data_IF_260127104556
#
_entry.id   IF_260127104556
#
_cell.length_a   1.000
_cell.length_b   1.000
_cell.length_c   1.000
_cell.angle_alpha   90.00
_cell.angle_beta   90.00
_cell.angle_gamma   90.00
#
_symmetry.space_group_name_H-M   'P 1'
#
loop_
_entity.id
_entity.type
_entity.pdbx_description
1 polymer ?
#
# COMPACT_ATOMS: atom_id res chain seq x y z
N UNK A 1 -66.30 -77.34 23.85
CA UNK A 1 -65.16 -76.29 24.47
C UNK A 1 -64.76 -75.39 23.10
N UNK A 2 -65.45 -74.50 22.91
CA UNK A 2 -65.78 -73.58 21.53
C UNK A 2 -64.55 -73.23 20.71
N UNK A 3 -64.38 -73.05 19.61
CA UNK A 3 -63.72 -71.82 18.78
C UNK A 3 -63.39 -70.39 19.41
N UNK A 4 -64.32 -69.97 19.97
CA UNK A 4 -64.79 -68.32 20.62
C UNK A 4 -63.67 -68.66 21.52
N UNK A 5 -63.31 -69.59 22.50
CA UNK A 5 -62.48 -69.23 23.57
C UNK A 5 -60.68 -69.29 22.92
N UNK A 6 -60.53 -70.27 21.98
CA UNK A 6 -59.32 -69.85 21.31
C UNK A 6 -59.36 -68.49 20.35
N UNK A 7 -60.16 -67.82 19.80
CA UNK A 7 -59.91 -66.25 19.57
C UNK A 7 -59.77 -65.60 20.32
N UNK A 8 -60.74 -65.86 21.72
CA UNK A 8 -60.51 -64.69 22.52
C UNK A 8 -58.99 -64.56 23.32
N UNK A 9 -58.57 -65.86 23.29
CA UNK A 9 -56.96 -66.37 24.10
C UNK A 9 -56.16 -65.44 23.07
N UNK A 10 -56.37 -65.39 21.44
CA UNK A 10 -55.66 -65.02 20.53
C UNK A 10 -55.73 -63.27 20.49
N UNK A 11 -56.86 -63.19 20.94
CA UNK A 11 -56.71 -61.38 20.65
C UNK A 11 -56.41 -60.88 21.79
N UNK A 12 -56.55 -61.37 23.18
CA UNK A 12 -55.97 -61.29 24.36
C UNK A 12 -53.95 -60.88 24.61
N UNK A 13 -53.86 -62.27 23.62
CA UNK A 13 -52.31 -61.86 23.26
C UNK A 13 -51.96 -61.47 21.93
N UNK A 14 -52.60 -60.51 21.09
CA UNK A 14 -52.11 -60.05 20.24
C UNK A 14 -52.17 -58.42 20.98
N UNK A 15 -53.39 -57.99 21.85
CA UNK A 15 -53.69 -56.70 22.49
C UNK A 15 -52.61 -56.14 23.49
N UNK A 16 -52.00 -57.76 24.37
CA UNK A 16 -50.45 -57.57 25.01
C UNK A 16 -49.17 -57.40 24.65
N UNK A 17 -49.23 -57.75 22.88
CA UNK A 17 -48.24 -57.41 22.35
C UNK A 17 -48.12 -55.80 21.34
N UNK A 18 -49.12 -55.39 20.88
CA UNK A 18 -48.99 -54.15 20.56
C UNK A 18 -48.98 -52.96 21.91
N UNK A 19 -49.03 -52.83 23.10
CA UNK A 19 -48.69 -51.92 23.83
C UNK A 19 -47.40 -51.17 24.41
N UNK A 20 -46.70 -50.75 23.04
CA UNK A 20 -45.80 -49.84 23.97
C UNK A 20 -45.94 -49.00 24.60
N UNK A 21 -44.63 -49.54 26.18
CA UNK A 21 -45.37 -48.03 27.07
C UNK A 21 -44.78 -46.75 26.72
N UNK A 22 -45.35 -46.07 26.63
CA UNK A 22 -45.07 -44.45 26.43
C UNK A 22 -44.44 -44.04 28.01
N UNK A 23 -42.88 -44.71 28.07
CA UNK A 23 -42.53 -44.93 29.43
C UNK A 23 -41.22 -43.47 29.40
N UNK A 24 -40.98 -42.66 30.20
CA UNK A 24 -40.56 -41.19 30.34
C UNK A 24 -39.04 -41.34 29.70
N UNK A 25 -38.87 -40.28 29.36
CA UNK A 25 -36.95 -39.75 29.21
C UNK A 25 -36.20 -40.62 30.29
N UNK A 26 -35.25 -41.81 29.98
CA UNK A 26 -34.26 -41.86 30.67
C UNK A 26 -32.92 -41.66 29.34
N UNK A 27 -32.14 -40.79 29.80
CA UNK A 27 -30.59 -40.53 28.86
C UNK A 27 -29.63 -42.09 29.32
N UNK A 28 -29.90 -42.64 28.74
CA UNK A 28 -29.10 -44.36 28.93
C UNK A 28 -27.86 -43.88 27.82
N UNK A 29 -26.32 -43.81 28.20
CA UNK A 29 -25.16 -42.95 27.72
C UNK A 29 -24.92 -43.96 26.79
N UNK A 30 -25.32 -42.72 25.67
CA UNK A 30 -24.29 -42.91 24.19
C UNK A 30 -22.59 -42.65 25.07
N UNK A 31 -22.21 -43.22 24.61
CA UNK A 31 -20.67 -43.68 24.59
C UNK A 31 -20.08 -43.09 23.66
N UNK A 32 -20.42 -41.28 24.16
CA UNK A 32 -19.61 -40.04 23.23
C UNK A 32 -18.29 -40.54 23.94
N UNK A 33 -17.52 -41.32 23.40
CA UNK A 33 -15.79 -40.99 23.68
C UNK A 33 -16.02 -39.39 23.45
N UNK A 34 -15.94 -38.48 24.49
CA UNK A 34 -16.09 -37.32 25.16
C UNK A 34 -14.41 -37.05 24.60
N UNK A 35 -14.22 -37.18 23.16
CA UNK A 35 -12.78 -36.22 22.58
C UNK A 35 -13.27 -35.04 23.21
N UNK A 36 -12.83 -34.78 24.31
CA UNK A 36 -12.21 -33.98 25.53
C UNK A 36 -11.91 -32.64 24.31
N UNK A 37 -13.08 -31.97 24.40
CA UNK A 37 -12.58 -30.73 23.33
C UNK A 37 -11.93 -30.01 24.69
N UNK A 38 -10.60 -29.96 24.06
CA UNK A 38 -9.76 -29.59 24.83
C UNK A 38 -9.44 -27.93 24.49
N UNK A 39 -10.47 -26.55 25.43
CA UNK A 39 -10.92 -25.91 25.26
C UNK A 39 -9.28 -25.07 25.05
N UNK A 40 -8.98 -24.47 24.39
CA UNK A 40 -7.76 -23.53 23.98
C UNK A 40 -7.67 -22.52 24.80
N UNK A 41 -6.44 -23.09 25.87
CA UNK A 41 -6.21 -22.16 27.00
C UNK A 41 -5.26 -20.64 26.16
N UNK A 42 -6.11 -19.67 26.47
CA UNK A 42 -5.48 -18.74 26.08
C UNK A 42 -4.93 -17.63 26.59
N UNK A 43 -3.39 -17.71 26.75
CA UNK A 43 -2.57 -17.36 27.52
C UNK A 43 -2.50 -15.42 27.36
N UNK A 44 -2.24 -14.41 27.98
CA UNK A 44 -2.15 -13.22 27.27
C UNK A 44 -0.22 -13.04 27.51
N UNK A 45 0.28 -13.16 25.78
CA UNK A 45 1.36 -12.79 25.84
C UNK A 45 2.11 -11.98 25.88
N UNK A 46 1.53 -10.41 26.26
CA UNK A 46 2.50 -9.35 27.06
C UNK A 46 2.70 -9.79 28.48
N UNK A 47 1.78 -10.87 29.29
CA UNK A 47 2.03 -10.59 30.62
C UNK A 47 2.53 -12.12 31.01
N UNK A 48 2.20 -13.26 30.20
CA UNK A 48 2.07 -14.58 30.62
C UNK A 48 2.69 -15.25 29.33
N UNK A 49 3.19 -16.86 29.92
CA UNK A 49 3.21 -17.72 28.90
C UNK A 49 2.54 -19.04 29.22
N UNK A 50 2.41 -19.84 28.35
CA UNK A 50 1.91 -21.16 28.10
C UNK A 50 2.85 -22.26 28.83
N UNK A 51 2.48 -22.77 30.31
CA UNK A 51 3.21 -24.23 30.36
C UNK A 51 1.98 -25.31 30.77
N UNK A 52 1.97 -25.41 29.84
CA UNK A 52 1.10 -27.22 29.44
C UNK A 52 -0.21 -26.88 29.03
N UNK A 53 -1.41 -26.95 30.27
CA UNK A 53 -2.78 -26.45 30.76
C UNK A 53 -2.69 -25.40 31.78
N UNK A 54 -1.87 -24.75 31.76
CA UNK A 54 -1.70 -23.13 32.49
C UNK A 54 -1.22 -22.27 31.97
N UNK A 55 -1.77 -21.20 32.38
CA UNK A 55 -0.78 -19.60 32.27
C UNK A 55 -0.20 -19.53 33.44
N UNK A 56 1.44 -18.72 33.18
CA UNK A 56 2.07 -18.34 34.40
C UNK A 56 2.51 -17.10 33.74
N UNK A 57 2.95 -16.56 34.75
CA UNK A 57 3.23 -14.65 34.46
C UNK A 57 4.77 -14.87 34.32
N UNK A 58 4.87 -13.74 33.55
CA UNK A 58 6.15 -13.76 32.60
C UNK A 58 7.39 -13.10 33.32
N UNK A 59 9.06 -13.54 33.48
CA UNK A 59 9.46 -13.28 33.80
C UNK A 59 9.96 -11.24 33.48
N UNK A 60 10.52 -10.51 34.58
CA UNK A 60 10.85 -9.17 33.68
C UNK A 60 11.75 -9.26 32.80
N UNK A 61 11.53 -7.96 32.14
CA UNK A 61 13.07 -7.73 31.05
C UNK A 61 14.44 -7.66 31.94
N UNK A 62 14.95 -8.80 31.22
CA UNK A 62 16.84 -8.17 31.93
C UNK A 62 16.54 -9.92 32.65
N UNK A 63 15.43 -11.07 32.79
CA UNK A 63 15.45 -12.23 33.68
C UNK A 63 15.29 -13.29 32.42
N UNK A 64 15.41 -14.39 32.52
CA UNK A 64 15.20 -15.41 31.99
C UNK A 64 14.20 -16.67 32.94
N UNK A 65 13.65 -17.56 32.37
CA UNK A 65 12.95 -18.25 33.35
C UNK A 65 13.46 -19.69 33.36
N UNK A 66 14.20 -19.81 34.72
CA UNK A 66 15.36 -21.09 34.61
C UNK A 66 13.99 -22.13 35.86
N UNK A 67 12.54 -22.06 35.86
CA UNK A 67 11.92 -23.02 36.17
C UNK A 67 10.22 -22.59 35.92
N UNK A 68 9.64 -23.26 35.82
CA UNK A 68 8.42 -22.61 35.38
C UNK A 68 6.79 -22.22 36.18
N UNK A 69 6.17 -22.01 36.42
CA UNK A 69 5.12 -21.39 37.80
C UNK A 69 4.67 -23.26 37.64
N UNK A 70 4.29 -23.64 39.12
CA UNK A 70 3.51 -24.57 39.40
C UNK A 70 2.04 -24.50 39.40
N UNK A 71 1.40 -23.11 39.45
CA UNK A 71 -0.09 -22.91 39.88
C UNK A 71 -0.25 -21.82 38.50
N UNK A 72 -1.62 -22.11 38.41
CA UNK A 72 -2.08 -20.72 37.13
C UNK A 72 -2.09 -19.48 37.54
N UNK A 73 -1.56 -18.42 36.85
CA UNK A 73 -1.48 -17.11 36.81
C UNK A 73 -0.45 -16.45 37.98
N UNK A 74 0.49 -17.74 38.44
CA UNK A 74 2.08 -17.31 39.29
C UNK A 74 2.97 -16.93 38.67
N UNK A 75 4.15 -16.59 38.69
CA UNK A 75 5.57 -16.44 38.35
C UNK A 75 6.04 -17.89 38.78
N UNK A 76 6.95 -17.91 37.85
CA UNK A 76 7.70 -19.10 37.86
C UNK A 76 9.23 -18.66 38.24
N UNK A 77 10.16 -19.50 38.18
CA UNK A 77 11.63 -18.61 38.70
C UNK A 77 12.30 -17.99 37.71
N UNK A 78 12.63 -16.82 37.62
CA UNK A 78 12.94 -15.97 36.65
C UNK A 78 14.82 -16.01 37.92
N UNK A 79 15.53 -16.08 36.80
CA UNK A 79 17.12 -15.48 36.94
C UNK A 79 17.92 -14.15 36.00
N UNK A 80 18.47 -13.53 36.59
CA UNK A 80 19.34 -12.36 35.75
C UNK A 80 19.62 -12.74 34.34
N UNK A 81 19.77 -12.28 33.08
CA UNK A 81 20.75 -12.48 32.35
C UNK A 81 21.98 -12.38 32.65
N UNK A 82 23.00 -13.16 32.43
CA UNK A 82 24.42 -12.94 31.89
C UNK A 82 24.69 -11.85 30.94
N UNK A 83 26.29 -11.03 31.33
CA UNK A 83 27.12 -10.39 30.82
C UNK A 83 27.23 -10.93 29.49
N UNK A 84 26.81 -10.15 28.26
CA UNK A 84 26.60 -10.29 26.92
C UNK A 84 25.48 -10.29 26.42
N UNK A 85 24.28 -10.92 27.80
CA UNK A 85 22.82 -11.36 27.15
C UNK A 85 21.94 -10.37 27.46
N UNK A 86 20.72 -10.42 26.60
CA UNK A 86 19.98 -9.91 27.53
C UNK A 86 17.93 -10.49 26.99
N UNK A 87 17.26 -9.59 27.53
CA UNK A 87 15.57 -9.62 27.20
C UNK A 87 15.39 -8.59 27.50
N UNK A 88 14.92 -7.93 26.23
CA UNK A 88 14.18 -6.65 26.03
C UNK A 88 12.71 -6.19 26.92
N UNK A 89 11.88 -7.15 26.78
CA UNK A 89 10.56 -7.37 27.10
C UNK A 89 10.27 -8.55 28.65
N UNK A 90 9.45 -8.83 29.01
CA UNK A 90 8.39 -9.43 29.91
C UNK A 90 8.48 -10.88 29.05
N UNK A 91 8.57 -11.86 29.32
CA UNK A 91 9.12 -13.00 29.34
C UNK A 91 9.03 -14.24 29.68
N UNK A 92 8.80 -15.69 28.71
CA UNK A 92 8.55 -16.95 29.13
C UNK A 92 10.02 -17.48 28.94
N UNK A 93 10.78 -16.85 28.11
CA UNK A 93 11.66 -17.74 27.75
C UNK A 93 12.67 -17.97 28.65
N UNK A 94 13.33 -19.48 28.31
CA UNK A 94 14.11 -20.45 29.05
C UNK A 94 15.41 -19.56 28.78
N UNK A 95 16.38 -18.88 27.70
CA UNK A 95 17.15 -18.42 27.38
C UNK A 95 17.77 -16.93 27.77
N UNK A 96 17.85 -16.12 27.95
CA UNK A 96 18.42 -14.87 26.87
C UNK A 96 19.21 -14.48 25.68
N UNK A 97 18.89 -13.86 25.07
CA UNK A 97 19.22 -13.83 23.51
C UNK A 97 20.96 -13.48 23.76
N UNK A 98 21.46 -14.01 22.62
CA UNK A 98 22.95 -13.21 22.81
C UNK A 98 23.34 -11.97 22.42
N UNK A 99 23.70 -11.18 22.81
CA UNK A 99 23.98 -9.55 22.19
C UNK A 99 24.71 -9.52 21.04
N UNK A 100 24.33 -8.66 19.78
CA UNK A 100 24.79 -8.48 18.72
C UNK A 100 26.29 -8.40 18.85
N UNK A 101 27.29 -8.34 18.33
CA UNK A 101 28.19 -7.76 18.18
C UNK A 101 28.72 -6.88 16.90
N UNK A 102 29.23 -5.57 17.01
CA UNK A 102 29.65 -4.80 15.94
C UNK A 102 30.88 -5.16 15.49
N UNK A 103 30.61 -5.13 13.72
CA UNK A 103 31.29 -5.42 12.78
C UNK A 103 32.74 -4.88 13.03
N UNK A 104 34.00 -5.09 12.08
CA UNK A 104 34.99 -4.20 12.32
C UNK A 104 34.24 -2.49 11.39
N UNK A 105 33.66 -2.68 10.86
CA UNK A 105 32.91 -1.61 10.04
C UNK A 105 32.11 -0.32 10.63
N UNK A 106 31.38 -0.77 11.98
CA UNK A 106 30.33 -0.48 12.98
C UNK A 106 31.36 0.45 13.99
N UNK A 107 30.22 1.12 14.52
CA UNK A 107 30.90 1.48 15.88
C UNK A 107 29.74 1.43 17.08
N UNK A 108 29.97 0.86 18.07
CA UNK A 108 28.77 0.64 19.34
C UNK A 108 27.93 1.95 19.81
N UNK A 109 27.03 1.77 18.97
CA UNK A 109 26.40 3.23 19.46
C UNK A 109 25.48 3.34 20.45
N UNK A 110 24.94 2.22 21.07
CA UNK A 110 24.50 1.93 22.29
C UNK A 110 25.40 0.25 22.66
N UNK A 111 26.15 0.17 24.13
CA UNK A 111 26.69 -0.92 24.49
C UNK A 111 25.20 -1.98 25.18
N UNK A 112 25.35 -3.24 25.14
CA UNK A 112 24.54 -4.32 25.56
C UNK A 112 24.55 -4.19 27.21
N UNK A 113 23.24 -4.22 27.34
CA UNK A 113 22.44 -4.70 29.17
C UNK A 113 21.61 -5.64 29.17
N UNK A 114 21.57 -5.92 30.21
CA UNK A 114 20.65 -7.13 30.57
C UNK A 114 19.10 -6.84 29.60
N UNK A 115 18.55 -5.83 29.41
CA UNK A 115 17.58 -5.27 29.23
C UNK A 115 17.56 -4.59 27.55
N UNK A 116 18.93 -4.84 26.61
CA UNK A 116 19.04 -3.70 25.35
C UNK A 116 19.76 -5.04 24.94
N UNK A 117 19.70 -5.57 24.13
CA UNK A 117 21.15 -5.63 22.72
C UNK A 117 21.94 -4.38 22.51
N UNK A 118 22.48 -4.62 22.02
CA UNK A 118 24.32 -3.56 21.27
C UNK A 118 23.51 -3.02 19.83
N UNK A 119 22.94 -1.65 20.02
CA UNK A 119 23.07 -1.26 18.63
C UNK A 119 24.11 -1.02 18.05
N UNK A 120 24.21 -0.90 16.78
CA UNK A 120 25.98 -0.97 15.78
C UNK A 120 25.36 0.38 14.94
N UNK A 121 26.25 0.92 14.90
CA UNK A 121 26.01 2.32 13.19
C UNK A 121 27.47 2.15 12.42
N UNK A 122 27.24 2.49 10.86
CA UNK A 122 28.02 2.49 10.45
C UNK A 122 29.06 3.43 11.04
N UNK A 123 30.29 3.28 10.90
CA UNK A 123 31.32 4.18 10.76
C UNK A 123 31.26 5.85 9.88
N UNK A 124 32.08 6.44 10.08
CA UNK A 124 31.87 7.98 9.32
C UNK A 124 32.45 7.84 8.39
N UNK A 125 31.82 7.87 7.55
CA UNK A 125 31.84 8.00 5.80
C UNK A 125 31.17 6.69 5.62
N UNK A 126 31.06 5.75 6.18
CA UNK A 126 30.03 4.64 5.55
C UNK A 126 28.39 4.93 6.00
N UNK A 127 27.48 4.09 5.34
CA UNK A 127 26.09 4.19 5.35
C UNK A 127 25.66 2.92 5.13
N UNK A 128 24.44 2.46 5.61
CA UNK A 128 23.17 1.09 5.21
C UNK A 128 21.95 2.12 4.99
N UNK A 129 21.60 1.65 3.95
CA UNK A 129 19.98 2.52 4.15
C UNK A 129 18.86 1.16 4.63
N UNK A 130 18.07 1.93 4.92
CA UNK A 130 17.02 1.29 6.28
C UNK A 130 16.03 0.48 5.39
N UNK A 131 16.03 0.08 4.18
CA UNK A 131 15.39 -0.66 3.15
C UNK A 131 16.27 -1.85 2.90
N UNK A 132 17.39 -1.91 3.24
CA UNK A 132 18.61 -3.04 3.15
C UNK A 132 19.25 -3.57 3.96
N UNK A 133 19.34 -5.29 4.77
CA UNK A 133 20.01 -5.77 5.46
C UNK A 133 21.17 -5.29 5.36
N UNK A 134 22.01 -4.60 6.36
CA UNK A 134 22.85 -3.86 6.88
C UNK A 134 24.06 -4.80 6.83
N UNK A 135 24.22 -5.80 5.38
CA UNK A 135 25.65 -6.67 5.93
C UNK A 135 27.32 -5.98 5.64
N UNK A 136 27.00 -4.96 5.19
CA UNK A 136 28.42 -4.06 4.84
C UNK A 136 27.73 -3.15 4.85
N UNK A 137 28.74 -1.76 5.64
CA UNK A 137 28.53 -0.61 5.20
C UNK A 137 29.00 -0.14 4.44
N UNK A 138 28.00 -0.18 3.00
CA UNK A 138 28.75 1.28 2.09
C UNK A 138 29.36 2.50 2.04
N UNK A 139 30.69 2.76 1.61
CA UNK A 139 30.65 3.99 1.21
C UNK A 139 30.59 5.44 1.04
N UNK A 140 30.14 6.20 1.95
CA UNK A 140 29.54 7.49 1.23
C UNK A 140 29.97 7.78 -0.01
N UNK A 141 29.42 7.93 -1.18
CA UNK A 141 29.76 8.72 -2.55
C UNK A 141 29.88 9.97 -2.26
N UNK A 142 30.73 10.50 -3.11
CA UNK A 142 31.47 12.00 -3.20
C UNK A 142 30.70 12.66 -4.63
N UNK A 143 30.40 14.06 -4.42
CA UNK A 143 30.19 14.42 -5.64
C UNK A 143 31.32 14.70 -6.49
N UNK A 144 30.98 14.73 -7.98
CA UNK A 144 32.13 15.58 -8.75
C UNK A 144 32.04 16.51 -8.67
N UNK A 145 32.94 17.02 -9.68
CA UNK A 145 33.49 18.97 -9.67
C UNK A 145 32.31 19.42 -10.10
N UNK A 146 31.67 18.88 -11.30
CA UNK A 146 30.56 19.73 -11.72
C UNK A 146 29.02 19.32 -11.21
N UNK A 147 29.24 18.81 -9.96
CA UNK A 147 28.30 18.64 -9.23
C UNK A 147 28.45 19.77 -8.24
N UNK A 148 27.04 19.68 -6.93
CA UNK A 148 27.35 19.97 -5.58
C UNK A 148 26.27 18.97 -4.73
N UNK A 149 26.74 19.26 -3.49
CA UNK A 149 26.15 18.28 -2.85
C UNK A 149 25.44 18.91 -2.04
N UNK A 150 23.78 18.49 -2.21
CA UNK A 150 22.47 18.20 -1.97
C UNK A 150 22.51 18.09 -0.56
N UNK A 151 22.83 17.23 -0.26
CA UNK A 151 22.80 16.47 1.57
C UNK A 151 23.79 15.64 1.60
N UNK A 152 24.61 15.72 2.74
CA UNK A 152 25.54 14.96 3.61
C UNK A 152 25.14 13.77 3.90
N UNK A 153 26.12 12.60 3.91
CA UNK A 153 26.19 11.35 4.00
C UNK A 153 25.86 11.09 5.67
N UNK A 154 24.69 10.27 5.64
CA UNK A 154 24.65 9.86 7.13
C UNK A 154 24.51 8.20 7.54
N UNK A 155 24.76 8.32 8.49
CA UNK A 155 24.97 6.01 8.77
C UNK A 155 24.08 5.58 8.28
N UNK A 156 22.69 6.17 7.59
CA UNK A 156 21.61 5.57 7.18
C UNK A 156 21.58 5.81 5.76
N UNK A 157 21.96 7.25 5.11
CA UNK A 157 21.66 7.97 4.14
C UNK A 157 22.92 7.93 2.97
N UNK A 158 23.15 8.00 1.73
CA UNK A 158 24.32 7.92 0.85
C UNK A 158 23.89 9.68 0.76
N UNK A 159 25.32 10.26 0.62
CA UNK A 159 25.41 11.37 0.03
C UNK A 159 24.42 11.65 -1.57
N UNK A 160 23.58 13.13 -1.47
CA UNK A 160 22.83 13.14 -2.91
C UNK A 160 23.13 14.23 -3.37
N UNK A 161 23.80 14.30 -4.44
CA UNK A 161 24.54 14.94 -5.63
C UNK A 161 23.60 15.90 -6.61
N UNK A 162 23.79 16.81 -6.77
CA UNK A 162 23.04 17.89 -8.38
C UNK A 162 23.93 18.12 -9.19
N UNK A 163 24.11 18.24 -10.08
CA UNK A 163 24.81 19.25 -11.48
C UNK A 163 24.15 20.53 -10.84
N UNK A 164 25.71 20.82 -10.84
CA UNK A 164 25.70 22.60 -10.93
C UNK A 164 25.05 23.35 -11.92
N UNK A 165 24.16 24.08 -11.55
CA UNK A 165 23.29 24.76 -12.74
C UNK A 165 24.33 25.74 -13.36
N UNK A 166 25.29 25.47 -14.30
CA UNK A 166 26.07 26.47 -15.51
C UNK A 166 24.74 27.51 -15.95
N UNK A 167 25.03 28.81 -14.99
CA UNK A 167 23.80 30.48 -15.67
C UNK A 167 24.54 30.49 -16.84
N UNK A 168 23.85 29.67 -17.95
CA UNK A 168 24.04 30.28 -19.39
C UNK A 168 23.51 31.71 -18.89
N UNK A 169 24.95 32.47 -19.20
CA UNK A 169 24.30 33.99 -19.30
C UNK A 169 22.72 34.23 -19.98
N UNK A 170 21.81 34.53 -19.65
CA UNK A 170 20.79 34.56 -20.68
C UNK A 170 21.16 35.74 -21.43
N UNK A 171 21.73 35.58 -22.92
CA UNK A 171 21.69 36.72 -23.66
C UNK A 171 20.83 37.19 -23.81
N UNK A 172 20.83 38.46 -23.20
CA UNK A 172 19.69 39.43 -23.25
C UNK A 172 20.53 39.96 -24.73
N UNK A 173 19.82 39.56 -26.03
CA UNK A 173 20.24 40.18 -26.86
C UNK A 173 20.25 41.61 -26.92
N UNK A 174 21.38 42.34 -26.82
CA UNK A 174 21.61 43.74 -27.40
C UNK A 174 20.05 44.58 -27.66
N UNK A 175 20.11 43.83 -28.72
CA UNK A 175 19.47 44.36 -29.17
C UNK A 175 17.25 44.77 -29.05
N UNK A 176 17.22 43.84 -27.91
CA UNK A 176 15.86 44.06 -27.29
C UNK A 176 15.54 45.56 -26.02
N UNK A 177 16.53 45.88 -26.66
CA UNK A 177 16.81 47.37 -25.47
C UNK A 177 16.05 48.52 -26.85
N UNK A 178 15.86 48.04 -27.66
CA UNK A 178 15.40 49.53 -28.38
C UNK A 178 14.47 48.69 -29.14
N UNK A 179 13.58 47.08 -29.16
CA UNK A 179 12.74 46.76 -29.81
C UNK A 179 11.39 47.35 -28.95
N UNK A 180 11.50 47.35 -27.59
CA UNK A 180 10.41 47.96 -27.25
C UNK A 180 9.90 49.12 -26.71
N UNK A 181 10.91 50.43 -26.84
CA UNK A 181 10.50 51.98 -27.49
C UNK A 181 9.98 51.88 -28.52
N UNK A 182 10.69 51.32 -29.77
CA UNK A 182 9.80 51.17 -31.23
C UNK A 182 8.77 50.93 -30.99
N UNK A 183 8.30 49.62 -30.54
CA UNK A 183 7.09 49.58 -30.61
C UNK A 183 6.12 50.32 -29.93
N UNK A 184 6.18 51.27 -28.79
CA UNK A 184 5.95 51.86 -28.14
C UNK A 184 5.18 53.12 -29.04
N UNK A 185 6.57 53.66 -29.35
CA UNK A 185 6.33 54.72 -30.25
C UNK A 185 5.55 54.82 -31.27
N UNK A 186 5.90 53.34 -32.15
CA UNK A 186 4.93 53.52 -33.43
C UNK A 186 3.37 53.14 -33.12
N UNK A 187 3.20 52.81 -31.87
CA UNK A 187 1.61 52.78 -31.52
C UNK A 187 1.40 54.23 -31.01
N UNK A 188 1.98 55.02 -30.85
CA UNK A 188 1.80 56.44 -29.89
C UNK A 188 1.38 57.13 -31.62
N UNK A 189 2.37 56.86 -32.49
CA UNK A 189 2.12 57.52 -33.70
C UNK A 189 0.79 56.98 -34.65
N UNK A 190 0.15 55.64 -34.49
CA UNK A 190 -1.06 55.11 -35.04
C UNK A 190 -2.65 56.10 -34.14
N UNK A 191 -1.91 55.93 -33.18
CA UNK A 191 -3.17 56.80 -32.51
C UNK A 191 -3.30 58.00 -32.72
N UNK A 192 -2.21 58.77 -32.82
CA UNK A 192 -2.09 60.57 -33.42
C UNK A 192 -2.77 60.65 -34.58
N UNK A 193 -2.46 59.51 -35.36
CA UNK A 193 -2.91 59.52 -37.19
C UNK A 193 -4.51 58.97 -37.15
N UNK A 194 -4.80 57.96 -36.13
CA UNK A 194 -6.68 57.77 -35.97
C UNK A 194 -7.00 59.26 -35.53
N UNK A 195 -6.59 59.42 -34.03
CA UNK A 195 -7.26 60.45 -33.84
C UNK A 195 -7.59 61.86 -34.76
N UNK A 196 -6.49 62.07 -35.42
CA UNK A 196 -6.57 63.29 -36.54
C UNK A 196 -7.73 63.01 -38.05
N UNK A 197 -7.56 62.11 -38.23
CA UNK A 197 -8.51 61.41 -38.69
C UNK A 197 -9.90 61.61 -38.37
N UNK A 198 -10.55 61.11 -37.24
CA UNK A 198 -11.20 60.89 -36.55
C UNK A 198 -11.65 62.43 -36.44
N UNK A 199 -10.62 63.22 -35.96
CA UNK A 199 -11.20 64.93 -35.56
C UNK A 199 -11.90 65.13 -37.26
N UNK A 200 -10.82 64.94 -38.54
CA UNK A 200 -11.45 65.98 -39.38
C UNK A 200 -12.73 64.92 -39.99
N UNK A 201 -12.73 63.97 -39.50
CA UNK A 201 -14.23 63.17 -39.99
C UNK A 201 -15.21 64.01 -38.95
N UNK A 202 -15.29 63.79 -37.90
CA UNK A 202 -15.66 65.14 -37.33
C UNK A 202 -16.72 66.30 -37.12
N UNK A 203 -15.55 67.28 -37.85
CA UNK A 203 -15.30 68.51 -38.29
C UNK A 203 -16.27 68.25 -39.54
N UNK A 204 -16.36 67.37 -40.23
CA UNK A 204 -16.69 66.56 -41.54
C UNK A 204 -18.35 66.78 -41.48
N UNK A 205 -19.21 66.18 -40.18
CA UNK A 205 -20.53 65.76 -40.07
C UNK A 205 -20.57 67.03 -39.32
N UNK A 206 -20.31 67.98 -38.55
CA UNK A 206 -20.26 69.45 -37.83
C UNK A 206 -20.77 70.72 -38.97
N UNK A 207 -20.18 70.43 -40.34
CA UNK A 207 -20.72 71.22 -41.29
C UNK A 207 -21.97 70.65 -42.19
N UNK A 208 -23.21 69.66 -41.61
CA UNK A 208 -24.31 69.46 -42.23
C UNK A 208 -25.56 69.79 -40.86
N UNK A 209 -25.08 70.16 -39.54
CA UNK A 209 -25.97 70.74 -38.75
C UNK A 209 -26.24 72.02 -38.35
N UNK A 210 -25.73 72.84 -39.76
CA UNK A 210 -26.84 74.26 -39.51
C UNK A 210 -27.13 74.21 -40.88
N UNK A 211 -28.53 73.98 -41.65
CA UNK A 211 -28.88 74.02 -42.23
C UNK A 211 -30.54 73.20 -42.68
N UNK A 212 -31.72 73.00 -41.33
CA UNK A 212 -32.52 72.47 -41.62
C UNK A 212 -33.24 72.56 -40.02
N UNK A 213 -33.91 74.23 -40.39
CA UNK A 213 -35.02 74.97 -39.22
C UNK A 213 -36.62 74.38 -40.23
N UNK A 214 -37.22 73.89 -39.60
CA UNK A 214 -38.83 73.93 -40.18
C UNK A 214 -39.10 72.55 -41.11
N UNK A 215 -40.44 72.24 -40.97
CA UNK A 215 -41.61 72.76 -40.01
C UNK A 215 -42.60 71.10 -39.93
N UNK A 216 -43.52 71.31 -38.58
CA UNK A 216 -44.74 71.27 -38.16
C UNK A 216 -44.78 69.65 -37.97
N UNK A 217 -45.69 68.97 -37.40
CA UNK A 217 -46.78 69.54 -36.18
C UNK A 217 -47.14 68.42 -35.34
N UNK A 218 -47.96 68.98 -34.18
CA UNK A 218 -48.07 68.43 -33.00
C UNK A 218 -48.71 66.65 -33.19
N UNK A 219 -49.35 66.55 -31.86
CA UNK A 219 -49.28 66.25 -30.29
C UNK A 219 -50.34 64.99 -30.15
N UNK A 220 -49.82 65.57 -28.45
CA UNK A 220 -50.42 64.49 -27.40
C UNK A 220 -50.23 62.80 -27.07
N UNK A 221 -50.13 62.70 -25.73
CA UNK A 221 -50.71 61.71 -24.66
C UNK A 221 -50.60 60.64 -24.68
N UNK A 222 -49.69 60.17 -24.08
CA UNK A 222 -50.27 59.20 -22.52
C UNK A 222 -51.12 58.12 -22.55
N UNK A 223 -50.92 57.10 -21.57
CA UNK A 223 -51.74 56.07 -21.02
C UNK A 223 -50.79 54.81 -21.23
N UNK A 224 -49.89 53.89 -20.22
CA UNK A 224 -50.19 52.67 -19.82
C UNK A 224 -51.14 51.55 -19.86
N UNK A 225 -50.62 50.32 -20.13
CA UNK A 225 -51.30 49.08 -19.82
C UNK A 225 -51.04 47.78 -20.28
N UNK A 226 -50.33 47.34 -18.66
CA UNK A 226 -50.73 45.97 -18.31
C UNK A 226 -50.80 44.75 -19.30
N UNK A 227 -50.31 43.46 -19.24
CA UNK A 227 -49.99 42.33 -18.52
C UNK A 227 -49.17 41.70 -18.80
N UNK A 228 -48.30 41.14 -17.98
CA UNK A 228 -48.12 40.05 -16.98
C UNK A 228 -48.78 38.98 -17.72
N UNK A 229 -47.65 37.96 -17.33
CA UNK A 229 -47.53 36.49 -16.97
C UNK A 229 -45.98 35.40 -17.72
N UNK A 230 -45.39 34.91 -16.62
CA UNK A 230 -44.86 34.67 -15.15
C UNK A 230 -43.35 33.83 -15.14
N UNK A 231 -43.06 34.48 -14.14
CA UNK A 231 -41.78 33.81 -14.10
C UNK A 231 -41.61 32.19 -13.49
N UNK A 232 -39.76 32.27 -13.62
CA UNK A 232 -39.23 31.37 -12.34
C UNK A 232 -39.40 29.52 -13.16
N UNK A 233 -38.23 29.46 -13.01
CA UNK A 233 -36.90 28.43 -12.50
C UNK A 233 -36.54 27.09 -13.65
N UNK A 234 -35.30 26.65 -13.16
CA UNK A 234 -34.36 25.42 -13.25
C UNK A 234 -33.63 25.35 -14.81
N UNK A 235 -32.05 25.33 -14.72
CA UNK A 235 -31.20 24.83 -15.11
C UNK A 235 -31.55 23.34 -14.86
N UNK A 236 -30.62 22.34 -16.38
CA UNK A 236 -29.78 21.54 -15.80
C UNK A 236 -28.83 21.66 -17.15
N UNK A 237 -27.36 21.52 -16.58
CA UNK A 237 -26.73 19.74 -16.53
C UNK A 237 -26.08 19.68 -17.56
N UNK A 238 -25.11 19.01 -17.99
CA UNK A 238 -24.39 18.51 -18.59
C UNK A 238 -24.05 17.77 -19.68
N UNK A 239 -22.69 17.80 -20.10
CA UNK A 239 -22.05 16.74 -20.97
C UNK A 239 -21.90 17.49 -22.61
N UNK A 240 -20.06 17.36 -22.83
CA UNK A 240 -19.83 18.07 -24.35
C UNK A 240 -18.46 17.18 -24.39
N UNK A 241 -19.05 15.98 -25.66
CA UNK A 241 -17.86 14.67 -25.54
C UNK A 241 -17.06 14.91 -26.98
N UNK A 242 -15.28 15.18 -26.83
CA UNK A 242 -14.53 14.61 -28.43
C UNK A 242 -14.43 15.37 -29.39
N UNK A 243 -13.57 15.50 -29.72
CA UNK A 243 -13.28 16.09 -31.10
C UNK A 243 -11.44 15.35 -31.25
N UNK A 244 -11.47 14.44 -32.42
CA UNK A 244 -10.26 13.97 -32.82
C UNK A 244 -10.22 14.56 -33.67
N UNK A 245 -8.51 15.22 -34.30
CA UNK A 245 -8.01 14.92 -35.80
C UNK A 245 -6.78 14.89 -35.67
N UNK A 246 -5.90 13.66 -36.02
CA UNK A 246 -5.15 13.59 -36.54
C UNK A 246 -3.64 13.89 -36.84
N UNK A 247 -2.89 13.34 -36.38
CA UNK A 247 -1.10 13.44 -36.82
C UNK A 247 -0.68 12.52 -37.88
N UNK A 248 -0.16 12.92 -39.09
CA UNK A 248 0.62 12.00 -39.63
C UNK A 248 1.59 11.71 -39.40
N UNK A 249 2.35 10.26 -39.95
CA UNK A 249 3.69 10.15 -39.54
C UNK A 249 4.54 10.65 -40.41
N UNK A 250 5.85 10.42 -40.24
CA UNK A 250 7.06 11.49 -41.11
C UNK A 250 8.30 9.79 -40.29
N UNK A 251 8.63 8.96 -41.50
CA UNK A 251 9.43 8.19 -41.08
C UNK A 251 10.56 8.36 -42.52
N UNK A 252 12.57 8.85 -41.86
CA UNK A 252 13.07 8.68 -42.95
C UNK A 252 13.96 7.54 -43.11
N UNK A 253 13.91 7.35 -44.65
CA UNK A 253 14.74 5.76 -45.34
C UNK A 253 16.09 6.20 -44.85
N UNK A 254 17.01 5.39 -44.84
CA UNK A 254 18.32 4.82 -45.31
C UNK A 254 18.59 4.20 -46.24
N UNK A 255 19.76 3.56 -46.99
CA UNK A 255 19.67 2.38 -47.98
C UNK A 255 19.84 1.10 -47.11
N UNK A 256 19.70 0.40 -48.30
CA UNK A 256 20.05 -1.35 -47.68
C UNK A 256 21.49 -1.34 -48.70
N UNK A 257 21.96 -2.38 -47.94
CA UNK A 257 23.33 -3.48 -48.50
C UNK A 257 23.22 -4.64 -48.61
N UNK A 258 23.86 -5.53 -48.98
CA UNK A 258 23.11 -7.28 -49.39
C UNK A 258 24.06 -8.00 -48.22
N UNK A 259 23.29 -9.40 -47.82
CA UNK A 259 24.20 -10.26 -46.91
C UNK A 259 25.33 -10.93 -47.44
N UNK A 260 26.09 -11.10 -46.70
CA UNK A 260 27.41 -11.78 -47.11
C UNK A 260 26.74 -12.98 -45.41
N UNK A 261 26.92 -14.59 -46.07
CA UNK A 261 26.85 -15.69 -44.90
C UNK A 261 27.99 -15.56 -44.24
N UNK A 262 27.89 -15.62 -42.73
CA UNK A 262 29.04 -16.15 -42.33
C UNK A 262 28.28 -17.33 -41.06
N UNK A 263 28.70 -18.24 -40.49
CA UNK A 263 28.50 -19.18 -39.84
C UNK A 263 27.80 -19.25 -38.60
N UNK A 264 27.00 -19.78 -38.50
CA UNK A 264 26.01 -19.45 -36.71
C UNK A 264 27.91 -20.33 -36.12
N UNK A 265 27.56 -19.51 -34.56
CA UNK A 265 27.82 -20.39 -33.38
C UNK A 265 26.75 -19.99 -32.44
N UNK A 266 26.01 -20.90 -31.97
CA UNK A 266 25.52 -21.04 -31.08
C UNK A 266 25.65 -19.81 -29.76
N UNK A 267 24.88 -18.95 -29.34
CA UNK A 267 24.71 -18.30 -28.39
C UNK A 267 24.61 -19.12 -26.98
N UNK A 268 25.57 -19.16 -26.22
CA UNK A 268 25.49 -19.60 -24.43
C UNK A 268 23.77 -19.01 -24.46
N UNK A 269 23.23 -19.86 -23.73
CA UNK A 269 21.51 -19.73 -23.19
C UNK A 269 21.53 -18.42 -22.50
N UNK A 270 20.79 -17.63 -23.51
CA UNK A 270 20.29 -16.15 -22.20
C UNK A 270 18.95 -17.06 -21.48
N UNK A 271 18.87 -17.48 -20.44
CA UNK A 271 17.99 -16.83 -19.44
C UNK A 271 17.36 -16.06 -19.81
N UNK A 272 16.06 -16.19 -20.38
CA UNK A 272 15.12 -15.25 -20.76
C UNK A 272 14.73 -15.28 -19.20
N UNK A 273 14.46 -14.01 -18.67
CA UNK A 273 13.86 -13.61 -17.15
C UNK A 273 12.29 -13.86 -17.69
N UNK A 274 11.81 -14.94 -17.29
CA UNK A 274 10.73 -15.48 -17.35
C UNK A 274 9.71 -14.40 -16.46
N UNK A 275 9.10 -13.24 -17.35
CA UNK A 275 8.11 -12.65 -16.48
C UNK A 275 7.13 -13.16 -15.40
N UNK A 276 7.03 -12.99 -14.06
CA UNK A 276 6.00 -13.37 -13.10
C UNK A 276 5.02 -13.89 -13.58
N UNK A 277 4.65 -15.17 -13.74
CA UNK A 277 3.25 -15.29 -14.75
C UNK A 277 2.11 -14.52 -13.77
N UNK A 278 0.71 -14.10 -14.56
CA UNK A 278 -0.03 -13.13 -13.72
C UNK A 278 -1.26 -14.17 -13.52
N UNK A 279 -1.33 -14.16 -12.08
CA UNK A 279 -3.20 -14.77 -11.66
C UNK A 279 -4.01 -14.47 -11.54
N UNK A 280 -5.26 -15.16 -11.81
CA UNK A 280 -6.49 -14.36 -11.80
C UNK A 280 -7.21 -15.23 -10.51
N UNK A 281 -7.82 -14.20 -10.48
CA UNK A 281 -8.86 -14.66 -8.55
C UNK A 281 -10.21 -15.50 -8.99
N UNK A 282 -10.22 -16.62 -8.68
CA UNK A 282 -11.86 -17.08 -8.16
C UNK A 282 -12.87 -16.93 -8.05
N UNK A 283 -12.47 -16.04 -6.70
CA UNK A 283 -13.73 -15.82 -5.86
C UNK A 283 -13.15 -14.57 -5.71
N UNK A 284 -12.78 -13.28 -6.28
CA UNK A 284 -12.69 -12.00 -6.03
C UNK A 284 -11.48 -11.72 -4.89
N UNK A 285 -12.09 -10.96 -3.98
CA UNK A 285 -11.55 -10.11 -2.57
C UNK A 285 -11.32 -11.76 -2.10
N UNK A 286 -12.57 -12.71 -1.63
CA UNK A 286 -12.39 -13.87 -0.61
C UNK A 286 -10.96 -14.97 -1.26
N UNK A 287 -10.72 -15.12 -2.36
CA UNK A 287 -9.54 -16.01 -2.81
C UNK A 287 -8.50 -14.98 -2.44
N UNK A 288 -8.12 -13.59 -2.34
CA UNK A 288 -7.14 -13.42 -1.63
C UNK A 288 -6.91 -13.56 0.12
N UNK A 289 -7.92 -12.99 0.54
CA UNK A 289 -8.48 -13.16 2.04
C UNK A 289 -7.45 -14.77 2.18
N UNK A 290 -7.81 -15.59 1.75
CA UNK A 290 -7.99 -17.05 1.70
C UNK A 290 -6.32 -17.43 1.53
N UNK A 291 -5.23 -16.54 0.46
CA UNK A 291 -3.67 -16.71 0.58
C UNK A 291 -2.93 -15.93 1.34
N UNK A 292 -4.06 -15.30 2.67
CA UNK A 292 -3.30 -14.76 3.91
C UNK A 292 -2.45 -15.65 4.77
N UNK A 293 -2.83 -16.72 4.66
CA UNK A 293 -2.20 -17.70 6.02
C UNK A 293 -1.31 -18.53 5.05
N UNK A 294 -0.47 -18.14 3.78
CA UNK A 294 0.81 -18.46 3.30
C UNK A 294 2.14 -17.42 3.28
N UNK A 295 0.94 -15.83 4.00
CA UNK A 295 2.76 -15.69 4.19
C UNK A 295 3.01 -15.79 4.98
N UNK A 296 2.44 -16.40 6.46
CA UNK A 296 2.77 -17.26 7.45
C UNK A 296 4.12 -17.43 7.89
N UNK A 297 4.61 -17.92 6.46
CA UNK A 297 6.37 -18.35 6.27
C UNK A 297 7.32 -17.38 6.32
N UNK A 298 6.80 -16.41 5.67
CA UNK A 298 7.87 -15.09 5.38
C UNK A 298 8.47 -14.33 6.31
N UNK A 299 9.57 -14.59 6.52
CA UNK A 299 11.02 -14.31 7.42
C UNK A 299 10.60 -12.86 7.92
N UNK A 300 10.17 -12.71 9.84
CA UNK A 300 10.21 -11.85 10.32
C UNK A 300 11.21 -10.41 10.04
N UNK A 301 12.20 -10.23 9.59
CA UNK A 301 13.22 -9.38 9.14
C UNK A 301 12.73 -8.61 7.53
N UNK A 302 12.15 -9.75 6.68
CA UNK A 302 11.47 -8.82 5.54
C UNK A 302 9.76 -8.68 5.88
N UNK A 303 9.65 -8.48 7.44
CA UNK A 303 8.12 -8.33 7.35
C UNK A 303 7.77 -6.79 7.23
N UNK A 304 8.85 -6.09 7.87
CA UNK A 304 8.46 -4.77 8.07
C UNK A 304 9.04 -4.15 6.43
N UNK A 305 9.87 -4.59 5.80
CA UNK A 305 10.02 -3.86 4.60
C UNK A 305 8.79 -4.15 3.40
N UNK A 306 8.21 -5.44 3.65
CA UNK A 306 7.32 -6.32 2.71
C UNK A 306 6.30 -4.72 2.81
N UNK A 307 5.86 -4.71 4.23
CA UNK A 307 4.35 -3.54 4.01
C UNK A 307 4.84 -2.28 3.89
N UNK A 308 6.02 -2.13 4.04
CA UNK A 308 6.37 -0.50 3.38
C UNK A 308 6.20 -0.17 1.73
N UNK A 309 6.75 -1.23 1.15
CA UNK A 309 6.55 -1.42 -0.19
C UNK A 309 5.21 -1.29 -0.81
N UNK A 310 4.27 -1.56 -0.53
CA UNK A 310 3.22 -1.90 -0.33
C UNK A 310 1.86 -0.44 0.52
N UNK A 311 2.97 0.77 0.82
CA UNK A 311 2.90 2.18 0.76
C UNK A 311 2.22 1.94 2.33
N UNK A 312 2.82 1.40 3.34
CA UNK A 312 2.33 1.28 5.00
C UNK A 312 2.92 2.51 5.39
N UNK A 313 2.61 2.75 6.23
CA UNK A 313 3.32 3.95 7.27
C UNK A 313 3.81 2.99 8.33
N UNK A 314 5.04 3.55 8.78
CA UNK A 314 5.44 3.07 10.26
C UNK A 314 4.90 2.95 11.37
N UNK A 315 3.81 4.24 11.26
CA UNK A 315 3.01 4.35 12.19
C UNK A 315 1.83 3.37 12.60
N UNK A 316 1.62 2.78 11.18
CA UNK A 316 0.30 1.66 11.12
C UNK A 316 1.36 0.40 11.58
N UNK A 317 2.44 -0.23 10.73
CA UNK A 317 3.31 -0.88 11.10
C UNK A 317 3.56 -1.53 12.48
N UNK A 318 4.39 -0.70 13.46
CA UNK A 318 4.38 -0.33 14.96
C UNK A 318 3.25 -0.34 15.34
N UNK A 319 2.09 0.45 14.94
CA UNK A 319 0.94 -0.22 16.26
C UNK A 319 0.49 -1.69 16.03
N UNK A 320 0.78 -2.28 15.38
CA UNK A 320 0.82 -4.22 15.66
C UNK A 320 2.13 -4.82 16.22
N UNK A 321 3.03 -4.20 16.58
CA UNK A 321 4.08 -4.33 17.22
C UNK A 321 3.83 -5.54 18.63
N UNK A 322 3.02 -5.22 19.61
CA UNK A 322 2.95 -6.08 20.18
C UNK A 322 2.07 -7.53 19.68
N UNK A 323 1.09 -7.69 18.74
CA UNK A 323 0.89 -9.17 18.39
C UNK A 323 2.02 -10.24 17.83
N UNK A 324 1.19 -11.46 18.12
CA UNK A 324 2.21 -12.61 17.66
C UNK A 324 2.43 -12.30 15.69
N UNK A 325 3.36 -12.76 15.57
CA UNK A 325 3.76 -12.95 14.14
C UNK A 325 2.98 -12.97 13.27
N UNK A 326 1.90 -14.25 13.27
CA UNK A 326 1.12 -14.74 12.51
C UNK A 326 -0.07 -12.96 12.71
N UNK A 327 -0.78 -13.17 14.16
CA UNK A 327 -1.60 -12.06 14.23
C UNK A 327 -1.08 -10.77 13.41
N UNK A 328 -0.03 -10.83 13.51
CA UNK A 328 0.45 -9.44 12.99
C UNK A 328 0.45 -9.31 11.43
N UNK A 329 0.84 -10.28 10.92
CA UNK A 329 1.02 -10.57 8.78
C UNK A 329 -0.53 -10.37 8.80
N UNK A 330 -1.48 -11.23 9.10
CA UNK A 330 -3.13 -11.00 8.70
C UNK A 330 -3.66 -9.91 9.37
N UNK A 331 -3.63 -8.95 10.57
CA UNK A 331 -3.90 -7.89 10.73
C UNK A 331 -3.19 -6.51 9.78
N UNK A 332 -2.02 -6.90 9.49
CA UNK A 332 -1.54 -5.72 8.28
C UNK A 332 -1.80 -6.30 6.87
N UNK A 333 -1.97 -7.24 6.80
CA UNK A 333 -3.00 -7.64 5.26
C UNK A 333 -4.38 -7.24 5.35
N UNK A 334 -4.54 -7.37 6.40
CA UNK A 334 -6.49 -7.03 6.09
C UNK A 334 -6.00 -5.36 6.11
N UNK A 335 -5.45 -4.51 6.63
CA UNK A 335 -5.58 -3.19 6.75
C UNK A 335 -4.83 -2.54 5.61
N UNK A 336 -3.96 -2.89 4.58
CA UNK A 336 -3.49 -3.19 3.39
C UNK A 336 -4.51 -3.14 2.74
N UNK A 337 -5.37 -4.75 2.53
CA UNK A 337 -6.67 -4.24 1.87
C UNK A 337 -7.49 -3.58 1.84
N UNK A 338 -7.70 -2.76 2.78
CA UNK A 338 -8.91 -1.80 3.41
C UNK A 338 -8.48 -0.81 2.75
N UNK A 339 -6.74 -0.52 2.69
CA UNK A 339 -6.75 0.69 2.17
C UNK A 339 -6.94 0.89 0.73
N UNK A 340 -6.05 -0.20 0.06
CA UNK A 340 -6.18 -0.23 -1.75
C UNK A 340 -7.36 -0.69 -2.10
N UNK A 341 -8.49 -1.28 -1.36
CA UNK A 341 -10.07 -1.59 -1.64
C UNK A 341 -10.13 -2.96 -3.12
N UNK A 342 -10.93 -2.07 -4.14
CA UNK A 342 -11.10 -3.45 -5.08
C UNK A 342 -10.28 -3.69 -6.16
N UNK A 343 -8.84 -3.13 -5.78
CA UNK A 343 -7.65 -3.35 -6.68
C UNK A 343 -6.85 -4.07 -6.16
N UNK A 344 -6.87 -4.29 -4.78
CA UNK A 344 -5.99 -5.45 -4.04
C UNK A 344 -6.04 -6.69 -4.41
N UNK A 345 -4.99 -6.95 -4.95
CA UNK A 345 -5.13 -8.58 -5.86
C UNK A 345 -3.31 -9.20 -5.38
N UNK A 346 -3.76 -10.08 -5.07
CA UNK A 346 -2.22 -10.97 -4.90
C UNK A 346 -1.24 -10.95 -5.60
N UNK A 347 -1.42 -10.47 -7.19
CA UNK A 347 -0.09 -9.88 -7.97
C UNK A 347 0.46 -8.59 -7.53
N UNK A 348 -0.16 -7.58 -6.41
CA UNK A 348 0.28 -6.60 -6.24
C UNK A 348 1.48 -7.34 -4.82
N UNK A 349 0.76 -7.80 -4.02
CA UNK A 349 1.51 -8.91 -3.11
C UNK A 349 2.46 -9.55 -3.91
N UNK A 350 2.80 -10.53 -4.33
CA UNK A 350 3.64 -10.96 -5.52
C UNK A 350 4.86 -10.19 -5.82
N UNK A 351 3.89 -9.10 -6.94
CA UNK A 351 5.20 -7.87 -7.08
C UNK A 351 5.91 -7.61 -5.93
N UNK A 352 5.95 -7.16 -4.99
CA UNK A 352 6.27 -6.68 -3.71
C UNK A 352 7.60 -7.70 -3.08
N UNK A 353 6.86 -8.80 -3.18
CA UNK A 353 7.69 -9.83 -2.73
C UNK A 353 9.13 -9.88 -3.83
N UNK A 354 8.75 -9.94 -5.04
CA UNK A 354 9.73 -9.86 -6.18
C UNK A 354 10.81 -8.55 -6.09
N UNK A 355 10.16 -7.61 -5.66
CA UNK A 355 10.81 -5.93 -5.48
C UNK A 355 12.20 -6.21 -3.94
N UNK A 356 11.29 -7.33 -3.48
CA UNK A 356 12.25 -7.45 -2.69
C UNK A 356 13.15 -8.40 -2.49
N UNK A 357 13.61 -8.91 -3.77
CA UNK A 357 14.44 -10.06 -3.79
C UNK A 357 13.81 -11.52 -3.14
N UNK A 358 12.44 -11.69 -2.96
CA UNK A 358 12.04 -13.27 -2.33
C UNK A 358 11.30 -13.58 -3.41
N UNK A 359 12.19 -14.08 -4.51
CA UNK A 359 11.37 -14.79 -4.90
C UNK A 359 11.04 -16.09 -4.99
N UNK A 360 11.99 -17.02 -3.81
CA UNK A 360 11.32 -18.47 -3.87
C UNK A 360 10.24 -18.16 -3.11
N UNK A 361 9.89 -17.38 -2.17
CA UNK A 361 8.70 -17.04 -0.95
C UNK A 361 7.26 -16.83 -2.41
N UNK A 362 7.48 -16.14 -3.27
CA UNK A 362 6.28 -15.40 -4.11
C UNK A 362 6.30 -17.02 -5.08
N UNK A 363 6.74 -17.39 -5.40
CA UNK A 363 6.81 -18.61 -6.28
C UNK A 363 5.81 -19.82 -5.07
N UNK A 364 6.77 -19.88 -4.18
CA UNK A 364 5.55 -21.29 -2.73
C UNK A 364 4.01 -20.29 -3.15
N UNK A 365 4.08 -18.94 -2.55
CA UNK A 365 2.48 -18.70 -2.28
C UNK A 365 2.00 -18.75 -3.79
N UNK A 366 2.57 -18.23 -4.72
CA UNK A 366 1.86 -18.42 -6.39
C UNK A 366 1.56 -20.18 -6.23
N UNK A 367 2.35 -21.27 -5.78
CA UNK A 367 1.77 -22.44 -6.10
C UNK A 367 0.96 -22.52 -5.16
N UNK A 368 1.19 -23.00 -3.81
CA UNK A 368 -0.36 -22.72 -2.86
C UNK A 368 -1.34 -22.35 -3.28
N UNK A 369 -1.65 -20.69 -3.51
CA UNK A 369 -2.90 -20.14 -3.76
C UNK A 369 -3.40 -21.02 -5.45
N UNK A 370 -2.63 -21.38 -6.46
CA UNK A 370 -3.19 -22.40 -7.50
C UNK A 370 -3.40 -23.66 -6.94
N UNK A 371 -2.58 -24.63 -6.25
CA UNK A 371 -2.76 -25.47 -5.47
C UNK A 371 -4.04 -25.44 -4.87
N UNK A 372 -4.60 -25.08 -3.86
CA UNK A 372 -5.72 -24.99 -3.51
C UNK A 372 -6.75 -24.07 -4.20
N UNK A 373 -6.85 -24.18 -5.20
CA UNK A 373 -8.01 -23.71 -6.03
C UNK A 373 -8.24 -21.65 -6.06
N UNK A 374 -7.47 -21.36 -5.21
CA UNK A 374 -8.32 -20.17 -4.75
C UNK A 374 -7.59 -19.30 -6.14
N UNK A 375 -6.91 -19.09 -7.02
CA UNK A 375 -6.08 -18.39 -8.31
C UNK A 375 -6.22 -19.84 -9.56
N UNK A 376 -6.13 -18.92 -10.80
CA UNK A 376 -5.29 -19.79 -12.11
C UNK A 376 -4.63 -18.85 -12.22
N UNK A 377 -3.79 -19.53 -13.46
CA UNK A 377 -3.14 -18.76 -14.67
C UNK A 377 -3.36 -18.18 -15.75
#
# INVERSE_FOLDING_TARGET
MSTLLKYMVFLVLFLFLSAKPTGGFQTSGLNVGIRKVRREIYCSDEEEYRNGDMCCLNCPAGYRMISPCTENGKKGRCEKCDDGRYTEHSNGLKHCFKCTQCRSDQDILKPCSQTQNTECQCRSGGFCALDQACEVCKKCSRCDKDEETVKDCTSTTNTVCKPKTKQSPVLVSEKAIWIVPLSLFALGVIFVFVGVVWQRRRRATESQRNQSVGLKDGQHDSEESLTKERRITHMPSYSNPTRQLHCLLSSSAFPTSPPRARLMVPPPHRREEEEFPKLFPVNGEESLRNCFEYFEEMDVTYLKRFFRKLGMSDNVINSKEPLLFQDKIHDLLNIWMEKEGRDSSLNDLLKALLDLNQKGTAETIKEKAVHNGHYHL
#
